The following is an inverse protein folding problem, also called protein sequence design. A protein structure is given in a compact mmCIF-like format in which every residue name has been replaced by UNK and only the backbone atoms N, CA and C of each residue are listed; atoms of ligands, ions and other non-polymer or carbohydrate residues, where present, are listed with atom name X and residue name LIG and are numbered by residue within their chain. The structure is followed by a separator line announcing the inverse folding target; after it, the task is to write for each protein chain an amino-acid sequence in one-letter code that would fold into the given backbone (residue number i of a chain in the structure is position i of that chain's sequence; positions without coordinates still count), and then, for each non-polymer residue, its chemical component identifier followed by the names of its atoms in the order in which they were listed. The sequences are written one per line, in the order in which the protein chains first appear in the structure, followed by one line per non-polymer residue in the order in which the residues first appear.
data_IF_804478249750
#
_entry.id   IF_804478249750
#
_cell.length_a   1.000
_cell.length_b   1.000
_cell.length_c   1.000
_cell.angle_alpha   90.00
_cell.angle_beta   90.00
_cell.angle_gamma   90.00
#
_symmetry.space_group_name_H-M   'P 1'
#
loop_
_entity.id
_entity.type
_entity.pdbx_description
1 polymer ?
#
# COMPACT_ATOMS: atom_id res chain seq x y z
N UNK A 1 -0.28 2.85 -1.37
CA UNK A 1 0.95 1.24 -0.60
C UNK A 1 -0.41 0.15 -0.36
N UNK A 2 -0.10 -0.86 -0.62
CA UNK A 2 -0.91 -1.79 -0.76
C UNK A 2 -0.28 -3.52 -0.26
N UNK A 3 -0.88 -4.10 0.78
CA UNK A 3 -0.35 -5.15 1.04
C UNK A 3 -0.54 -6.42 -0.33
N UNK A 4 0.01 -7.09 -0.71
CA UNK A 4 0.33 -8.46 -1.90
C UNK A 4 -0.20 -9.60 -1.28
N UNK A 5 1.06 -10.60 -1.24
CA UNK A 5 0.91 -12.14 -0.56
C UNK A 5 1.59 -11.52 0.61
N UNK A 6 1.14 -12.18 2.12
CA UNK A 6 2.01 -11.94 2.69
C UNK A 6 1.43 -13.40 4.15
N UNK A 7 2.23 -13.11 4.84
CA UNK A 7 1.61 -13.44 6.19
C UNK A 7 2.43 -12.63 6.99
N UNK A 8 1.69 -13.17 8.26
CA UNK A 8 2.02 -11.53 9.33
C UNK A 8 1.87 -12.06 10.70
N UNK A 9 2.34 -11.72 11.71
CA UNK A 9 2.01 -12.49 13.19
C UNK A 9 2.29 -11.10 14.22
N UNK A 10 1.32 -11.16 15.39
CA UNK A 10 1.49 -10.42 16.66
C UNK A 10 1.26 -11.45 17.44
N UNK A 11 2.81 -11.64 18.40
CA UNK A 11 3.33 -12.44 19.03
C UNK A 11 2.88 -11.43 20.65
N UNK A 12 2.07 -11.65 21.81
CA UNK A 12 2.12 -10.93 22.84
C UNK A 12 2.35 -12.15 24.27
N UNK A 13 3.07 -11.04 24.92
CA UNK A 13 3.72 -12.31 25.90
C UNK A 13 3.22 -10.92 27.08
N UNK A 14 3.28 -12.47 28.44
CA UNK A 14 2.63 -12.34 29.50
C UNK A 14 2.99 -10.78 30.25
N UNK A 15 4.27 -9.89 29.98
CA UNK A 15 4.95 -8.95 30.66
C UNK A 15 4.19 -8.03 29.78
N UNK A 16 4.00 -7.88 28.37
CA UNK A 16 2.95 -7.13 27.85
C UNK A 16 3.95 -6.60 26.56
N UNK A 17 5.09 -7.58 26.23
CA UNK A 17 5.93 -7.33 25.07
C UNK A 17 5.02 -7.41 23.82
N UNK A 18 5.23 -6.91 22.92
CA UNK A 18 4.89 -7.76 21.44
C UNK A 18 6.44 -8.16 21.00
N UNK A 19 5.76 -8.92 19.93
CA UNK A 19 6.84 -9.50 18.28
C UNK A 19 6.20 -9.22 17.39
N UNK A 20 6.28 -8.07 16.59
CA UNK A 20 5.51 -8.39 15.36
C UNK A 20 6.33 -9.02 13.84
N UNK A 21 5.64 -9.85 13.14
CA UNK A 21 6.30 -9.97 11.63
C UNK A 21 5.27 -9.89 10.74
N UNK A 22 6.15 -9.20 9.61
CA UNK A 22 4.95 -9.19 8.26
C UNK A 22 6.53 -9.55 7.34
N UNK A 23 6.30 -10.68 6.57
CA UNK A 23 6.91 -11.27 5.49
C UNK A 23 6.01 -11.60 4.14
N UNK A 24 6.10 -10.50 3.43
CA UNK A 24 5.36 -10.82 2.04
C UNK A 24 5.94 -9.61 1.24
N UNK A 25 4.62 -9.22 0.09
CA UNK A 25 4.59 -8.11 -0.58
C UNK A 25 3.78 -7.16 -0.73
N UNK A 26 4.68 -5.62 -0.79
CA UNK A 26 4.00 -4.32 -0.80
C UNK A 26 4.30 -3.73 -1.99
N UNK A 27 3.01 -3.53 -2.50
CA UNK A 27 2.70 -2.22 -3.67
C UNK A 27 3.03 -0.94 -3.66
N UNK A 28 3.80 -0.25 -4.04
CA UNK A 28 3.94 1.03 -3.93
C UNK A 28 3.12 1.75 -5.49
N UNK A 29 1.88 2.05 -5.58
CA UNK A 29 0.89 2.34 -6.37
C UNK A 29 1.51 3.40 -6.77
N UNK A 30 2.81 4.77 -6.60
CA UNK A 30 3.44 5.58 -6.79
C UNK A 30 3.79 5.24 -8.18
N UNK A 31 4.50 4.09 -8.20
CA UNK A 31 5.39 3.01 -9.48
C UNK A 31 3.87 3.03 -10.66
N UNK A 32 2.85 2.83 -10.80
CA UNK A 32 1.85 3.11 -11.63
C UNK A 32 1.35 3.99 -12.09
N UNK A 33 1.28 4.87 -11.15
CA UNK A 33 1.31 5.80 -11.38
C UNK A 33 1.63 6.94 -12.00
N UNK A 34 3.28 6.60 -12.13
CA UNK A 34 4.13 7.61 -12.71
C UNK A 34 4.53 6.50 -14.10
N UNK A 35 4.41 5.48 -14.01
CA UNK A 35 4.18 5.18 -16.00
C UNK A 35 3.22 5.61 -16.17
N UNK A 36 1.70 5.61 -16.03
CA UNK A 36 0.39 6.14 -15.70
C UNK A 36 1.00 8.08 -17.03
N UNK A 37 1.53 8.21 -16.08
CA UNK A 37 1.68 9.60 -16.00
C UNK A 37 2.61 9.93 -17.67
N UNK A 38 3.59 8.94 -17.50
CA UNK A 38 4.31 8.80 -18.79
C UNK A 38 3.66 8.53 -20.18
N UNK A 39 2.94 7.88 -19.80
CA UNK A 39 1.76 7.15 -21.05
C UNK A 39 0.81 8.44 -21.34
N UNK A 40 0.47 9.51 -20.62
CA UNK A 40 -0.60 10.53 -20.58
C UNK A 40 0.14 11.73 -21.34
N UNK A 41 1.56 11.43 -21.58
CA UNK A 41 2.04 12.66 -21.83
C UNK A 41 3.19 12.37 -22.70
N UNK A 42 3.09 11.74 -23.66
CA UNK A 42 4.42 10.88 -24.56
C UNK A 42 5.26 12.17 -25.40
N UNK A 43 6.05 11.82 -25.94
CA UNK A 43 6.95 12.44 -27.18
C UNK A 43 6.47 13.23 -28.01
N UNK A 44 6.66 14.06 -28.23
CA UNK A 44 6.38 14.75 -29.31
C UNK A 44 6.07 13.80 -30.84
N UNK A 45 5.21 13.96 -30.95
CA UNK A 45 4.84 12.98 -32.74
C UNK A 45 3.98 13.91 -33.24
N UNK A 46 4.65 14.42 -34.58
CA UNK A 46 3.78 15.34 -35.11
C UNK A 46 2.44 14.73 -36.29
N UNK A 47 1.39 14.55 -35.97
CA UNK A 47 0.64 13.88 -36.74
C UNK A 47 -0.87 15.33 -37.37
N UNK A 48 -1.21 14.83 -38.60
CA UNK A 48 -1.99 15.62 -39.61
C UNK A 48 -2.40 15.04 -40.20
N UNK A 49 -4.24 15.28 -40.48
CA UNK A 49 -4.94 14.72 -41.21
C UNK A 49 -5.67 15.43 -42.36
N UNK A 50 -5.86 15.07 -43.37
CA UNK A 50 -6.69 15.30 -44.53
C UNK A 50 -8.20 15.65 -43.94
N UNK A 51 -9.05 16.71 -43.89
CA UNK A 51 -9.93 17.29 -42.95
C UNK A 51 -11.12 16.48 -43.50
N UNK A 52 -10.94 15.77 -44.95
CA UNK A 52 -12.43 14.88 -45.63
C UNK A 52 -12.12 13.56 -45.75
N UNK A 53 -10.84 13.08 -45.26
CA UNK A 53 -10.42 11.57 -45.54
C UNK A 53 -9.64 10.87 -44.95
N UNK A 54 -9.84 11.39 -43.28
CA UNK A 54 -9.15 10.49 -41.96
C UNK A 54 -7.42 10.05 -42.85
N UNK A 55 -7.26 10.26 -43.43
CA UNK A 55 -5.32 9.97 -43.93
C UNK A 55 -4.51 10.81 -43.47
N UNK A 56 -3.76 10.35 -43.41
CA UNK A 56 -2.41 11.08 -42.75
C UNK A 56 -1.63 11.49 -43.75
N UNK A 57 -1.21 13.04 -43.26
CA UNK A 57 -0.44 13.92 -44.34
C UNK A 57 0.26 14.62 -43.45
N UNK A 58 1.13 15.21 -43.96
CA UNK A 58 2.43 16.37 -44.08
C UNK A 58 1.85 17.33 -43.05
N UNK A 59 2.18 17.48 -41.60
CA UNK A 59 1.98 18.75 -41.25
C UNK A 59 2.60 19.79 -41.78
N UNK A 60 1.53 21.16 -41.50
CA UNK A 60 2.61 22.05 -41.87
C UNK A 60 2.95 23.05 -40.90
N UNK A 61 4.14 24.01 -41.25
CA UNK A 61 4.64 24.77 -40.25
C UNK A 61 3.98 25.34 -39.32
N UNK A 62 2.86 26.00 -39.41
CA UNK A 62 2.09 26.44 -38.40
C UNK A 62 1.18 25.75 -37.60
N UNK A 63 0.48 23.94 -38.02
CA UNK A 63 0.44 23.09 -37.64
C UNK A 63 1.57 22.54 -36.33
N UNK A 64 2.63 22.43 -36.92
CA UNK A 64 3.80 21.29 -36.19
C UNK A 64 3.92 22.54 -35.14
N UNK A 65 3.97 24.02 -35.23
CA UNK A 65 3.91 24.99 -33.89
C UNK A 65 3.32 24.84 -32.81
N UNK A 66 2.11 24.64 -33.47
CA UNK A 66 0.64 24.82 -32.41
C UNK A 66 0.84 22.81 -31.49
N UNK A 67 1.10 21.92 -32.25
CA UNK A 67 1.37 20.59 -31.38
C UNK A 67 2.57 21.01 -30.40
N UNK A 68 3.73 21.46 -30.74
CA UNK A 68 4.92 21.82 -29.99
C UNK A 68 4.71 22.41 -28.81
N UNK A 69 3.62 23.72 -29.03
CA UNK A 69 3.53 24.49 -28.07
C UNK A 69 2.79 24.09 -26.48
N UNK A 70 1.50 22.45 -27.08
CA UNK A 70 0.26 22.11 -26.42
C UNK A 70 1.56 20.62 -25.85
N UNK A 71 2.38 20.32 -26.79
CA UNK A 71 3.32 19.35 -25.90
C UNK A 71 4.26 20.05 -25.12
N UNK A 72 4.82 21.43 -25.12
CA UNK A 72 5.65 21.78 -24.20
C UNK A 72 4.91 21.79 -22.85
N UNK A 73 3.46 22.67 -22.71
CA UNK A 73 3.03 22.82 -22.00
C UNK A 73 2.19 21.15 -21.09
N UNK A 74 2.22 19.89 -21.84
CA UNK A 74 2.01 18.72 -21.40
C UNK A 74 3.61 18.13 -20.44
N UNK A 75 4.84 18.59 -21.36
CA UNK A 75 5.74 18.30 -20.76
C UNK A 75 6.10 18.95 -19.23
N UNK A 76 5.86 20.26 -18.84
CA UNK A 76 5.84 21.36 -17.95
C UNK A 76 4.52 20.68 -16.51
N UNK A 77 3.18 19.94 -17.30
CA UNK A 77 2.43 19.78 -16.17
C UNK A 77 2.89 18.00 -15.80
N UNK A 78 3.49 17.36 -16.91
CA UNK A 78 4.01 16.04 -16.61
C UNK A 78 4.99 16.63 -15.18
N UNK A 79 5.94 17.12 -15.55
CA UNK A 79 6.94 17.60 -14.45
C UNK A 79 6.24 17.72 -13.47
N UNK A 80 5.39 19.02 -13.30
CA UNK A 80 4.48 18.90 -11.86
C UNK A 80 3.85 17.79 -11.12
N UNK A 81 3.52 16.91 -11.99
CA UNK A 81 2.80 15.74 -11.58
C UNK A 81 3.82 14.77 -10.91
N UNK A 82 5.09 14.39 -11.72
CA UNK A 82 6.16 13.51 -11.14
C UNK A 82 7.00 14.13 -9.71
N UNK A 83 6.69 15.77 -9.75
CA UNK A 83 7.43 16.33 -8.63
C UNK A 83 6.50 15.83 -6.94
N UNK A 84 5.24 16.03 -7.63
CA UNK A 84 3.93 15.92 -6.52
C UNK A 84 4.01 14.40 -5.82
N UNK A 85 4.57 13.11 -7.05
CA UNK A 85 4.80 11.95 -6.73
C UNK A 85 6.01 11.47 -6.14
N UNK A 86 7.01 12.24 -6.18
CA UNK A 86 8.65 12.33 -5.27
C UNK A 86 8.38 13.08 -3.99
N UNK A 87 7.42 13.47 -3.69
CA UNK A 87 6.78 14.32 -2.93
C UNK A 87 6.10 13.45 -1.59
N UNK A 88 5.35 12.48 -2.21
CA UNK A 88 4.44 11.67 -2.21
C UNK A 88 5.36 10.05 -1.01
N UNK A 89 6.40 10.14 -2.00
CA UNK A 89 7.21 9.09 -1.82
C UNK A 89 8.85 9.10 -1.19
N UNK A 90 8.56 9.69 -0.18
CA UNK A 90 9.36 10.46 0.79
C UNK A 90 10.84 11.22 -0.38
N UNK A 91 10.61 12.08 -1.32
CA UNK A 91 11.73 13.01 -2.10
C UNK A 91 12.21 11.07 -3.32
N UNK A 92 11.59 10.63 -2.86
CA UNK A 92 12.29 9.26 -4.71
C UNK A 92 11.01 9.99 -5.51
N UNK A 93 11.75 10.16 -6.78
CA UNK A 93 10.92 10.09 -8.05
C UNK A 93 10.42 8.82 -8.62
N UNK A 94 9.10 8.37 -8.47
CA UNK A 94 8.99 6.61 -8.83
C UNK A 94 9.15 6.39 -10.41
N UNK A 95 9.48 7.17 -11.36
CA UNK A 95 9.76 7.49 -12.57
C UNK A 95 11.44 7.06 -12.84
N UNK A 96 12.28 7.51 -12.23
CA UNK A 96 13.56 7.01 -11.91
C UNK A 96 13.88 5.52 -12.49
N UNK A 97 14.95 5.02 -13.08
CA UNK A 97 15.47 4.37 -13.16
C UNK A 97 15.43 3.77 -12.24
N UNK A 98 15.98 3.92 -11.59
CA UNK A 98 16.81 3.84 -9.88
C UNK A 98 15.73 3.83 -8.99
N UNK A 99 14.73 4.56 -8.90
CA UNK A 99 13.96 4.70 -8.02
C UNK A 99 13.78 3.40 -7.10
N UNK A 100 13.54 2.28 -7.88
CA UNK A 100 13.22 0.93 -6.45
C UNK A 100 14.07 0.71 -5.80
N UNK A 101 15.72 0.76 -5.94
CA UNK A 101 16.86 0.62 -5.10
C UNK A 101 16.90 1.97 -4.15
N UNK A 102 16.79 3.02 -4.43
CA UNK A 102 16.36 4.05 -3.81
C UNK A 102 15.51 4.39 -2.43
N UNK A 103 14.11 3.46 -3.06
CA UNK A 103 13.05 3.52 -1.97
C UNK A 103 13.19 2.11 -0.91
N UNK A 104 14.04 0.90 -1.65
CA UNK A 104 14.74 -0.10 -1.09
C UNK A 104 15.64 0.65 0.19
N UNK A 105 16.44 1.13 -0.16
CA UNK A 105 17.72 1.41 0.94
C UNK A 105 16.85 2.51 1.95
N UNK A 106 15.86 3.30 1.49
CA UNK A 106 15.76 3.96 2.51
C UNK A 106 14.69 3.49 3.50
N UNK A 107 13.80 1.93 3.27
CA UNK A 107 13.15 1.23 3.89
C UNK A 107 14.41 0.55 5.00
N UNK A 108 15.22 -0.05 4.10
CA UNK A 108 16.33 -0.93 5.15
C UNK A 108 17.16 -0.33 5.74
N UNK A 109 17.40 1.53 5.62
CA UNK A 109 17.97 1.60 6.47
C UNK A 109 16.97 1.85 7.77
N UNK A 110 16.31 1.74 8.15
CA UNK A 110 14.42 2.11 9.27
C UNK A 110 14.49 0.56 9.98
N UNK A 111 14.75 1.34 11.61
CA UNK A 111 14.77 -0.48 12.31
C UNK A 111 12.89 -1.24 12.31
N UNK A 112 13.73 -2.26 12.04
CA UNK A 112 12.61 -3.86 11.66
C UNK A 112 12.68 -4.04 10.17
N UNK A 113 13.20 -3.34 9.24
CA UNK A 113 12.83 -3.29 7.71
C UNK A 113 14.51 -4.49 7.85
N UNK A 114 14.10 -6.09 7.58
CA UNK A 114 15.30 -7.02 7.70
C UNK A 114 15.70 -6.61 5.93
N UNK A 115 14.67 -7.20 4.96
CA UNK A 115 15.06 -7.09 3.59
C UNK A 115 13.84 -6.32 2.89
N UNK A 116 14.73 -5.97 1.78
CA UNK A 116 13.62 -5.00 0.68
C UNK A 116 14.05 -5.37 -0.30
N UNK A 117 13.30 -6.19 -1.46
CA UNK A 117 13.91 -6.65 -2.89
C UNK A 117 12.56 -6.29 -3.80
N UNK A 118 12.95 -5.29 -4.61
CA UNK A 118 12.00 -4.93 -5.58
C UNK A 118 11.58 -6.41 -6.98
N UNK A 119 10.77 -6.49 -7.01
CA UNK A 119 9.98 -8.10 -7.77
C UNK A 119 9.77 -7.04 -9.51
N UNK A 120 9.09 -6.37 -9.55
CA UNK A 120 8.53 -5.38 -10.82
C UNK A 120 7.33 -4.03 -10.22
N UNK A 121 7.48 -3.59 -11.03
CA UNK A 121 6.19 -2.26 -11.25
C UNK A 121 5.71 -2.00 -10.00
N UNK A 122 7.05 -1.53 -8.72
CA UNK A 122 6.33 -0.98 -7.82
C UNK A 122 6.16 -2.07 -6.73
N UNK A 123 6.04 -3.59 -7.31
CA UNK A 123 5.85 -4.74 -6.13
C UNK A 123 7.50 -4.71 -5.42
N UNK A 124 7.09 -4.98 -4.16
CA UNK A 124 8.52 -4.87 -3.08
C UNK A 124 7.94 -6.50 -2.15
N UNK A 125 8.88 -7.50 -2.70
CA UNK A 125 9.12 -8.51 -1.23
C UNK A 125 9.63 -7.68 0.06
N UNK A 126 9.19 -7.84 0.98
CA UNK A 126 9.57 -7.63 2.23
C UNK A 126 9.95 -8.30 3.66
N UNK A 127 10.58 -7.84 4.32
CA UNK A 127 10.85 -8.66 5.95
C UNK A 127 11.20 -7.78 6.48
N UNK A 128 9.99 -7.36 7.51
CA UNK A 128 9.64 -6.97 8.71
C UNK A 128 9.74 -7.70 10.31
N UNK A 129 11.17 -7.20 11.03
CA UNK A 129 10.15 -7.91 12.29
C UNK A 129 10.53 -6.77 13.24
N UNK A 130 10.01 -6.35 14.22
CA UNK A 130 9.91 -4.98 14.85
C UNK A 130 9.33 -6.28 16.57
N UNK A 131 10.08 -5.07 17.62
CA UNK A 131 9.63 -5.63 19.47
C UNK A 131 9.22 -4.60 19.68
N UNK A 132 8.09 -4.23 20.36
CA UNK A 132 7.78 -3.45 21.30
C UNK A 132 6.52 -3.96 22.88
N UNK A 133 5.61 -2.63 23.09
CA UNK A 133 5.21 -2.68 24.13
C UNK A 133 3.64 -2.38 24.05
N UNK A 134 2.92 -3.54 24.38
CA UNK A 134 0.89 -3.35 24.19
C UNK A 134 0.78 -1.93 25.13
N UNK A 135 1.30 -1.01 25.72
CA UNK A 135 0.88 0.21 26.04
C UNK A 135 1.51 1.39 25.16
N UNK A 136 2.07 1.02 24.04
CA UNK A 136 2.94 2.08 23.29
C UNK A 136 1.99 1.77 22.18
N UNK A 137 1.67 2.84 21.36
CA UNK A 137 0.55 3.07 20.00
C UNK A 137 1.83 2.67 19.15
N UNK A 138 1.46 1.41 18.25
CA UNK A 138 2.25 1.15 17.18
C UNK A 138 1.22 0.77 15.61
N UNK A 139 2.22 1.20 14.45
CA UNK A 139 1.36 1.13 13.40
C UNK A 139 2.67 1.12 12.04
N UNK A 140 2.19 -0.53 11.62
CA UNK A 140 3.15 -0.96 10.42
C UNK A 140 2.13 -0.67 9.33
N UNK A 141 2.89 -0.12 7.89
CA UNK A 141 4.04 0.32 7.98
C UNK A 141 4.54 2.10 8.43
N UNK A 142 5.37 2.22 9.61
CA UNK A 142 5.51 3.63 9.69
C UNK A 142 6.88 3.66 8.44
N UNK A 143 6.81 4.32 7.79
CA UNK A 143 7.90 5.02 7.01
C UNK A 143 8.70 6.71 7.14
N UNK A 144 9.67 6.95 7.29
CA UNK A 144 10.58 7.86 7.71
C UNK A 144 10.21 8.91 6.49
N UNK A 145 9.90 10.32 6.47
CA UNK A 145 9.44 11.19 4.82
C UNK A 145 8.51 10.82 4.14
N UNK A 146 7.68 9.56 4.41
CA UNK A 146 6.45 9.15 3.62
C UNK A 146 5.12 9.17 4.54
N UNK A 147 4.32 10.33 4.29
CA UNK A 147 2.92 10.74 4.88
C UNK A 147 2.62 9.41 5.27
N UNK A 148 1.85 8.94 6.28
CA UNK A 148 1.15 8.24 6.80
C UNK A 148 0.20 7.96 5.89
N UNK A 149 0.48 6.45 4.98
CA UNK A 149 -1.03 5.92 4.56
C UNK A 149 -1.44 4.81 6.07
N UNK A 150 -2.81 4.70 4.89
CA UNK A 150 -3.86 3.31 5.89
C UNK A 150 -2.63 2.37 6.68
N UNK A 151 -2.42 2.10 7.93
CA UNK A 151 -1.72 0.78 8.15
C UNK A 151 -1.97 -0.55 8.18
N UNK A 152 -1.15 -1.08 7.65
CA UNK A 152 -1.87 -2.27 7.67
C UNK A 152 -2.04 -3.41 9.17
N UNK A 153 -1.53 -2.97 10.17
CA UNK A 153 -1.57 -3.34 11.61
C UNK A 153 -1.27 -2.12 12.57
N UNK A 154 -2.43 -2.04 13.22
CA UNK A 154 -2.26 -0.74 13.99
C UNK A 154 -3.07 -1.59 15.37
N UNK A 155 -1.89 -1.03 16.77
CA UNK A 155 -2.17 -1.08 18.18
C UNK A 155 -2.55 0.45 18.39
N UNK A 156 -3.77 0.06 19.61
CA UNK A 156 -3.98 1.42 19.82
C UNK A 156 -3.88 1.22 21.14
N UNK A 157 -2.75 1.30 22.41
CA UNK A 157 -2.84 1.38 23.54
C UNK A 157 -3.98 2.36 24.37
N UNK A 158 -4.58 1.49 25.29
CA UNK A 158 -5.72 2.55 26.47
C UNK A 158 -5.14 2.39 27.71
N UNK A 159 -5.45 3.20 28.42
CA UNK A 159 -5.04 3.79 30.04
C UNK A 159 -5.45 2.28 30.88
N UNK A 160 -6.20 1.08 30.63
CA UNK A 160 -7.07 0.54 31.54
C UNK A 160 -6.22 -0.78 30.89
N UNK A 161 -5.15 -1.22 30.87
CA UNK A 161 -4.40 -2.43 30.53
C UNK A 161 -4.68 -3.28 29.19
N UNK A 162 -5.45 -2.70 27.96
CA UNK A 162 -5.90 -2.94 27.20
C UNK A 162 -5.56 -2.74 25.97
N UNK A 163 -5.17 -3.20 24.98
CA UNK A 163 -5.05 -2.79 23.57
C UNK A 163 -5.99 -3.40 22.27
N UNK A 164 -6.55 -2.30 21.58
CA UNK A 164 -7.01 -2.46 20.09
C UNK A 164 -5.85 -2.64 19.26
N UNK A 165 -6.20 -4.08 18.44
CA UNK A 165 -5.48 -4.60 17.28
C UNK A 165 -7.09 -4.26 16.35
N UNK A 166 -6.15 -3.32 14.86
CA UNK A 166 -6.80 -3.25 13.82
C UNK A 166 -5.23 -3.14 12.81
N UNK A 167 -6.58 -3.80 11.31
CA UNK A 167 -5.67 -4.01 10.40
C UNK A 167 -6.20 -3.52 8.85
N UNK A 168 -7.09 -2.13 8.96
CA UNK A 168 -7.35 -1.38 7.75
C UNK A 168 -7.09 -1.63 6.80
N UNK A 169 -5.87 -1.98 6.01
CA UNK A 169 -5.48 -1.99 5.16
C UNK A 169 -5.20 -3.40 4.75
N UNK A 170 -5.84 -4.46 5.64
CA UNK A 170 -6.05 -6.02 4.99
C UNK A 170 -7.37 -6.11 5.10
N UNK A 171 -8.11 -4.75 4.51
CA UNK A 171 -9.73 -4.66 4.13
C UNK A 171 -9.64 -4.41 2.51
N UNK A 172 -9.97 -5.03 1.78
CA UNK A 172 -9.73 -4.34 0.24
C UNK A 172 -10.56 -2.97 -0.25
N UNK A 173 -11.64 -3.23 0.64
CA UNK A 173 -12.79 -2.24 0.61
C UNK A 173 -12.08 -0.91 1.07
N UNK A 174 -11.75 -0.69 2.33
CA UNK A 174 -11.17 0.26 2.55
C UNK A 174 -10.23 0.57 2.24
N UNK A 175 -9.30 0.07 0.88
CA UNK A 175 -8.35 0.89 0.14
C UNK A 175 -9.54 1.10 -0.83
N UNK A 176 -10.21 0.86 -1.42
CA UNK A 176 -11.22 1.34 -2.33
C UNK A 176 -12.20 2.86 -2.31
N UNK A 177 -12.32 2.45 -1.13
CA UNK A 177 -12.75 3.97 -0.61
C UNK A 177 -11.47 4.92 -0.26
N UNK A 178 -10.60 4.85 0.07
CA UNK A 178 -9.24 5.67 0.63
C UNK A 178 -9.06 6.20 -0.59
N UNK A 179 -8.97 4.92 -2.08
CA UNK A 179 -9.18 5.82 -3.11
C UNK A 179 -9.67 6.32 -3.63
N UNK A 180 -11.14 6.02 -3.48
CA UNK A 180 -12.30 6.88 -4.30
C UNK A 180 -12.11 8.53 -3.60
N UNK A 181 -11.63 8.58 -2.33
CA UNK A 181 -11.76 9.82 -1.97
C UNK A 181 -10.44 10.75 -1.78
N UNK A 182 -9.50 9.91 -2.24
CA UNK A 182 -8.11 10.63 -3.22
C UNK A 182 -8.45 11.25 -4.56
N UNK A 183 -9.40 10.44 -5.20
CA UNK A 183 -9.55 11.04 -6.73
C UNK A 183 -10.37 12.06 -6.85
N UNK A 184 -11.27 11.96 -5.19
CA UNK A 184 -12.36 13.13 -5.59
C UNK A 184 -13.42 12.34 -6.99
N UNK A 185 -13.27 11.32 -7.34
CA UNK A 185 -14.52 10.65 -8.24
C UNK A 185 -15.32 9.53 -6.93
N UNK A 186 -16.98 9.94 -7.15
CA UNK A 186 -17.75 9.35 -6.81
C UNK A 186 -17.92 7.64 -7.04
N UNK A 187 -17.73 6.76 -6.47
CA UNK A 187 -17.75 5.59 -6.72
C UNK A 187 -18.15 5.30 -8.42
N UNK A 188 -17.10 5.12 -9.26
CA UNK A 188 -17.59 4.51 -10.31
C UNK A 188 -16.95 3.24 -10.55
N UNK A 189 -17.66 2.41 -11.29
CA UNK A 189 -16.80 1.20 -11.37
C UNK A 189 -15.92 0.90 -12.12
N UNK A 190 -15.27 2.20 -12.62
CA UNK A 190 -14.36 1.82 -13.27
C UNK A 190 -13.26 3.21 -12.74
N UNK A 191 -13.10 3.21 -11.24
CA UNK A 191 -11.64 3.43 -11.76
C UNK A 191 -10.58 2.61 -12.47
N UNK A 192 -9.42 3.62 -12.24
CA UNK A 192 -8.19 2.58 -13.01
C UNK A 192 -7.58 1.28 -12.46
N UNK A 193 -8.13 1.04 -11.12
CA UNK A 193 -7.51 0.14 -10.63
C UNK A 193 -9.20 -0.80 -10.04
N UNK A 194 -9.64 -1.10 -10.75
CA UNK A 194 -11.18 -1.67 -10.48
C UNK A 194 -10.66 -3.29 -10.14
N UNK A 195 -11.44 -3.76 -9.05
CA UNK A 195 -10.91 -5.46 -8.68
C UNK A 195 -10.36 -6.34 -9.12
N UNK A 196 -10.93 -5.94 -10.46
CA UNK A 196 -11.28 -6.67 -11.91
C UNK A 196 -9.71 -6.84 -12.50
N UNK A 197 -9.39 -6.09 -12.71
CA UNK A 197 -7.76 -5.00 -13.12
C UNK A 197 -6.91 -5.51 -12.37
N UNK A 198 -6.69 -5.45 -10.94
CA UNK A 198 -5.56 -5.55 -10.05
C UNK A 198 -4.95 -6.88 -9.86
N UNK A 199 -6.25 -8.38 -11.08
CA UNK A 199 -5.62 -9.42 -11.64
C UNK A 199 -4.95 -9.81 -12.45
N UNK A 200 -4.87 -8.46 -13.62
CA UNK A 200 -4.57 -8.56 -15.12
C UNK A 200 -3.49 -7.53 -14.89
N UNK A 201 -3.20 -6.64 -14.64
CA UNK A 201 -2.44 -5.78 -14.75
C UNK A 201 -0.52 -6.22 -13.91
N UNK A 202 -0.66 -7.26 -13.17
CA UNK A 202 0.28 -7.69 -12.15
C UNK A 202 0.31 -7.11 -11.48
N UNK A 203 -0.56 -6.24 -10.81
CA UNK A 203 -0.60 -5.70 -9.31
C UNK A 203 -0.68 -6.62 -8.22
N UNK A 204 -0.25 -6.94 -7.30
CA UNK A 204 -0.03 -7.93 -6.10
C UNK A 204 -1.53 -8.22 -5.49
N UNK A 205 -1.32 -9.95 -5.49
CA UNK A 205 -2.26 -10.53 -5.33
C UNK A 205 -2.71 -9.94 -4.10
N UNK A 206 -3.81 -9.61 -3.87
CA UNK A 206 -4.63 -9.44 -2.65
C UNK A 206 -4.46 -10.75 -1.27
N UNK A 207 -3.88 -11.54 -0.78
CA UNK A 207 -4.13 -12.24 -0.01
C UNK A 207 -3.37 -12.71 0.46
N UNK A 208 -3.56 -13.22 1.84
CA UNK A 208 -2.46 -13.80 2.95
C UNK A 208 -3.52 -14.28 4.13
N UNK A 209 -2.48 -14.01 5.18
CA UNK A 209 -3.04 -14.21 6.79
C UNK A 209 -2.48 -13.25 8.11
N UNK A 210 -3.27 -13.06 8.32
CA UNK A 210 -3.05 -11.67 9.87
C UNK A 210 -3.45 -13.32 11.03
N UNK A 211 -2.07 -13.34 12.33
CA UNK A 211 -2.40 -14.26 13.39
C UNK A 211 -1.88 -13.07 14.52
N UNK A 212 -3.03 -12.99 15.52
CA UNK A 212 -2.16 -12.71 17.04
C UNK A 212 -2.10 -13.94 17.64
N UNK A 213 -1.05 -13.95 18.51
CA UNK A 213 -0.35 -14.84 19.20
C UNK A 213 -0.67 -14.53 20.66
N UNK A 214 -1.31 -15.30 21.51
CA UNK A 214 -0.72 -14.63 23.06
C UNK A 214 -0.41 -15.87 23.64
N UNK A 215 0.22 -15.23 25.23
CA UNK A 215 0.88 -16.29 25.79
C UNK A 215 -0.34 -16.91 27.11
N UNK A 216 -0.17 -17.58 27.82
CA UNK A 216 -0.80 -17.66 28.90
C UNK A 216 -0.49 -16.24 30.11
N UNK A 217 -2.04 -16.07 30.35
CA UNK A 217 -1.53 -14.34 31.20
C UNK A 217 -2.09 -13.56 30.30
N UNK A 218 -2.63 -13.62 28.92
CA UNK A 218 -2.88 -12.79 28.27
C UNK A 218 -4.20 -13.11 27.28
N UNK A 219 -5.42 -12.02 27.10
CA UNK A 219 -6.68 -12.46 27.13
C UNK A 219 -7.09 -11.68 25.71
N UNK A 220 -7.66 -12.15 24.79
CA UNK A 220 -8.62 -12.22 23.60
C UNK A 220 -9.76 -11.80 24.04
N UNK A 221 -9.89 -10.62 24.84
CA UNK A 221 -11.38 -10.52 25.69
C UNK A 221 -12.36 -10.26 23.96
N UNK A 222 -12.29 -9.09 23.18
CA UNK A 222 -13.36 -9.21 21.63
C UNK A 222 -12.19 -9.34 20.57
N UNK A 223 -13.22 -10.23 19.45
CA UNK A 223 -12.65 -10.14 18.44
C UNK A 223 -13.84 -10.50 17.41
N UNK A 224 -13.74 -10.18 15.58
CA UNK A 224 -14.64 -10.38 14.75
C UNK A 224 -14.42 -11.56 13.93
N UNK A 225 -13.91 -12.43 14.47
CA UNK A 225 -13.68 -13.89 14.04
C UNK A 225 -15.25 -14.66 14.22
N UNK A 226 -15.66 -15.26 13.69
CA UNK A 226 -17.23 -16.42 13.50
C UNK A 226 -16.48 -17.13 14.61
N UNK A 227 -15.33 -18.00 14.65
CA UNK A 227 -15.20 -18.88 15.21
C UNK A 227 -14.36 -18.61 16.47
N UNK A 228 -13.84 -17.16 16.74
CA UNK A 228 -13.02 -17.10 18.03
C UNK A 228 -11.68 -17.49 17.70
N UNK A 229 -11.02 -17.12 18.65
CA UNK A 229 -9.36 -17.59 19.36
C UNK A 229 -9.57 -19.10 19.49
N UNK A 230 -8.63 -20.06 18.96
CA UNK A 230 -8.30 -21.59 19.36
C UNK A 230 -7.40 -21.70 20.55
N UNK A 231 -7.81 -21.76 21.29
CA UNK A 231 -7.23 -22.31 22.60
C UNK A 231 -5.74 -23.33 21.85
N UNK A 232 -4.30 -23.01 21.99
CA UNK A 232 -3.33 -23.46 21.42
C UNK A 232 -2.10 -23.80 22.59
N UNK A 233 -1.04 -24.72 22.98
CA UNK A 233 -0.36 -24.96 24.03
C UNK A 233 0.72 -23.55 24.30
N UNK A 234 0.30 -23.30 25.85
CA UNK A 234 0.44 -21.78 26.32
C UNK A 234 -0.40 -20.58 26.10
N UNK A 235 -1.25 -20.78 25.55
CA UNK A 235 -2.04 -19.52 25.19
C UNK A 235 -3.43 -19.32 24.13
N UNK A 236 -3.44 -18.25 23.51
CA UNK A 236 -4.37 -18.59 22.18
C UNK A 236 -4.34 -18.11 20.78
N UNK A 237 -4.23 -18.94 19.71
CA UNK A 237 -4.39 -18.37 18.24
C UNK A 237 -5.68 -17.97 17.91
N UNK A 238 -5.44 -16.39 17.25
CA UNK A 238 -6.69 -15.65 16.42
C UNK A 238 -6.11 -15.35 15.27
N UNK A 239 -6.81 -15.97 13.93
CA UNK A 239 -6.60 -15.59 12.80
C UNK A 239 -7.45 -15.35 11.75
N UNK A 240 -6.70 -14.60 11.17
CA UNK A 240 -7.92 -13.49 9.73
C UNK A 240 -6.68 -14.39 8.78
N UNK A 241 -7.99 -14.95 7.21
CA UNK A 241 -7.51 -15.37 6.25
C UNK A 241 -7.84 -14.14 5.51
N UNK A 242 -6.90 -13.12 5.12
CA UNK A 242 -7.21 -11.88 3.93
C UNK A 242 -7.39 -13.04 2.24
N UNK A 243 -8.16 -12.10 1.67
CA UNK A 243 -8.64 -12.59 0.16
C UNK A 243 -9.32 -11.32 -0.08
N UNK A 244 -9.25 -10.89 -1.49
CA UNK A 244 -9.66 -9.85 -2.02
C UNK A 244 -11.47 -9.65 -2.01
N UNK A 245 -11.85 -11.40 -1.80
CA UNK A 245 -14.01 -10.93 -1.46
C UNK A 245 -13.95 -10.56 -0.08
N UNK A 246 -13.04 -10.45 0.95
CA UNK A 246 -13.59 -10.32 2.48
C UNK A 246 -13.37 -9.01 2.68
N UNK A 247 -14.92 -8.67 2.67
CA UNK A 247 -14.97 -7.10 3.35
C UNK A 247 -14.77 -6.67 4.88
N UNK A 248 -14.47 -7.43 5.72
CA UNK A 248 -14.07 -7.55 7.09
C UNK A 248 -12.71 -7.06 7.87
N UNK A 249 -12.48 -5.80 8.09
CA UNK A 249 -11.46 -5.35 8.85
C UNK A 249 -10.62 -6.35 9.78
N UNK A 250 -10.10 -7.01 10.10
CA UNK A 250 -9.28 -7.51 10.79
C UNK A 250 -9.16 -6.46 12.27
N UNK A 251 -9.91 -7.09 13.37
CA UNK A 251 -9.91 -6.08 14.47
C UNK A 251 -10.11 -7.53 16.20
N UNK A 252 -9.26 -6.94 16.98
CA UNK A 252 -9.31 -7.86 18.38
C UNK A 252 -9.35 -6.34 19.12
N UNK A 253 -9.77 -7.07 20.30
CA UNK A 253 -9.33 -5.91 22.48
C UNK A 253 -8.70 -7.38 22.54
N UNK A 254 -7.35 -6.78 23.12
CA UNK A 254 -6.27 -7.97 23.65
C UNK A 254 -6.16 -7.00 25.41
N UNK A 255 -6.45 -8.01 26.31
CA UNK A 255 -6.24 -7.84 27.89
C UNK A 255 -4.76 -8.20 28.06
N UNK A 256 -3.96 -7.43 28.67
CA UNK A 256 -2.74 -8.19 29.58
C UNK A 256 -2.74 -8.16 31.16
N UNK A 257 -3.29 -9.12 31.35
CA UNK A 257 -3.53 -9.21 33.39
C UNK A 257 -2.37 -9.14 33.66
N UNK A 258 -1.81 -8.30 34.60
CA UNK A 258 -0.89 -7.79 35.37
C UNK A 258 -1.23 -8.50 36.70
#
# INVERSE_FOLDING_TARGET
MMPGKFISELVVDDTGRFGFTYEGEIFFSTFAVASAIDEKYPELETYCYDGKSLEERACTAPEIARQRDIWEEGQLQKKRDKQRMAVILGGVDPSEPDAPAKLAALLERQAGWEKVEHIRGGLFRVRYVTTGHMDQNFMFPAIEGIPAVAPFVQISARKDGKARITAPALNPAHIEDLMAAASGEERSSSSVFGSKDLGHSGIATFEGAFAIRTSDGVQIIANNTDEGPLRVEGGELLTWKVAPYRRQTPSALIAVNR
#
